data_IF_399721894766
#
_entry.id   IF_399721894766
#
_cell.length_a   1.000
_cell.length_b   1.000
_cell.length_c   1.000
_cell.angle_alpha   90.00
_cell.angle_beta   90.00
_cell.angle_gamma   90.00
#
_symmetry.space_group_name_H-M   'P 1'
#
loop_
_entity.id
_entity.type
_entity.pdbx_description
1 polymer ?
#
# COMPACT_ATOMS: atom_id res chain seq x y z
N UNK A 1 14.99 -1.19 8.34
CA UNK A 1 15.45 -1.40 6.90
C UNK A 1 13.90 -2.12 6.51
N UNK A 2 13.31 -1.86 5.00
CA UNK A 2 12.39 -1.81 5.02
C UNK A 2 12.54 -2.93 3.79
N UNK A 3 11.04 -3.55 3.61
CA UNK A 3 10.98 -4.99 2.21
C UNK A 3 11.01 -4.08 0.71
N UNK A 4 10.32 -2.54 0.72
CA UNK A 4 10.59 -1.79 -0.59
C UNK A 4 11.94 -1.36 -0.42
N UNK A 5 13.00 -0.83 0.60
CA UNK A 5 14.16 -1.24 -0.05
C UNK A 5 15.22 -2.58 0.02
N UNK A 6 14.59 -3.57 0.48
CA UNK A 6 14.69 -4.80 -0.06
C UNK A 6 15.27 -5.07 -1.19
N UNK A 7 14.09 -4.61 -1.67
CA UNK A 7 14.04 -4.92 -3.39
C UNK A 7 14.68 -4.23 -3.94
N UNK A 8 14.52 -2.73 -3.70
CA UNK A 8 15.33 -1.70 -4.60
C UNK A 8 17.56 -2.33 -4.52
N UNK A 9 17.98 -2.63 -3.27
CA UNK A 9 19.01 -2.97 -3.07
C UNK A 9 19.01 -4.09 -3.80
N UNK A 10 18.11 -5.35 -3.89
CA UNK A 10 18.30 -6.77 -4.76
C UNK A 10 18.75 -6.14 -5.50
N UNK A 11 17.64 -5.24 -6.88
CA UNK A 11 17.69 -4.95 -8.13
C UNK A 11 18.95 -4.37 -8.78
N UNK A 12 19.51 -3.08 -7.37
CA UNK A 12 20.70 -2.66 -7.86
C UNK A 12 21.54 -3.58 -7.97
N UNK A 13 21.73 -4.87 -7.12
CA UNK A 13 23.04 -5.82 -6.95
C UNK A 13 22.61 -6.60 -7.97
N UNK A 14 21.79 -6.91 -8.53
CA UNK A 14 21.52 -7.50 -9.56
C UNK A 14 21.95 -6.74 -10.82
N UNK A 15 21.57 -5.74 -11.15
CA UNK A 15 22.38 -5.53 -12.17
C UNK A 15 23.83 -4.83 -12.40
N UNK A 16 24.20 -4.64 -11.00
CA UNK A 16 25.74 -4.62 -11.17
C UNK A 16 26.60 -5.90 -11.20
N UNK A 17 25.92 -7.02 -10.72
CA UNK A 17 26.54 -8.20 -11.19
C UNK A 17 26.08 -8.92 -12.67
N UNK A 18 25.19 -8.30 -12.78
CA UNK A 18 25.08 -8.02 -14.61
C UNK A 18 26.14 -8.22 -15.55
N UNK A 19 26.50 -6.48 -15.00
CA UNK A 19 27.48 -5.62 -15.69
C UNK A 19 28.66 -6.30 -15.12
N UNK A 20 29.05 -6.55 -13.76
CA UNK A 20 30.02 -7.46 -13.96
C UNK A 20 30.38 -8.83 -14.94
N UNK A 21 29.77 -9.50 -15.14
CA UNK A 21 29.77 -10.55 -15.90
C UNK A 21 29.57 -10.14 -17.25
N UNK A 22 28.93 -9.24 -17.68
CA UNK A 22 29.71 -8.66 -18.91
C UNK A 22 30.30 -8.07 -19.30
N UNK A 23 31.26 -7.42 -18.40
CA UNK A 23 32.92 -7.00 -18.28
C UNK A 23 33.67 -7.68 -18.40
N UNK A 24 33.37 -9.14 -17.65
CA UNK A 24 34.30 -10.26 -17.57
C UNK A 24 34.97 -10.76 -18.94
N UNK A 25 35.70 -10.27 -19.23
CA UNK A 25 36.80 -10.31 -20.69
C UNK A 25 38.23 -11.01 -19.70
N UNK A 26 38.18 -12.20 -20.77
CA UNK A 26 39.65 -12.70 -20.08
C UNK A 26 40.37 -11.61 -21.41
N UNK A 27 41.77 -11.02 -21.07
CA UNK A 27 42.77 -10.35 -21.67
C UNK A 27 43.66 -10.96 -21.22
N UNK A 28 44.80 -11.99 -22.29
CA UNK A 28 45.98 -12.29 -22.03
C UNK A 28 46.96 -11.11 -22.43
N UNK A 29 47.55 -10.80 -21.21
CA UNK A 29 48.65 -9.76 -21.48
C UNK A 29 50.23 -10.70 -20.92
N UNK A 30 50.21 -11.73 -21.92
CA UNK A 30 51.63 -13.02 -20.97
C UNK A 30 52.71 -12.92 -21.97
N UNK A 31 53.32 -13.21 -21.10
CA UNK A 31 55.13 -14.10 -22.19
C UNK A 31 54.77 -15.30 -21.91
N UNK A 32 54.14 -16.09 -20.90
CA UNK A 32 53.96 -17.03 -20.79
C UNK A 32 53.13 -18.34 -20.64
N UNK A 33 52.90 -19.22 -21.25
CA UNK A 33 51.68 -19.82 -21.02
C UNK A 33 51.17 -20.39 -19.76
N UNK A 34 52.04 -20.52 -19.13
CA UNK A 34 51.20 -20.51 -17.64
C UNK A 34 50.45 -19.52 -16.50
N UNK A 35 51.08 -18.49 -16.93
CA UNK A 35 50.15 -17.68 -16.64
C UNK A 35 48.81 -17.07 -17.30
N UNK A 36 48.73 -17.00 -18.35
CA UNK A 36 47.75 -17.15 -19.38
C UNK A 36 46.65 -18.78 -18.43
N UNK A 37 46.62 -19.54 -18.46
CA UNK A 37 46.05 -20.93 -17.67
C UNK A 37 45.82 -20.25 -16.72
N UNK A 38 46.88 -19.93 -15.60
CA UNK A 38 46.36 -19.50 -14.23
C UNK A 38 45.19 -18.18 -14.46
N UNK A 39 45.28 -17.23 -15.44
CA UNK A 39 44.22 -16.53 -15.10
C UNK A 39 43.32 -16.95 -15.91
N UNK A 40 42.90 -17.91 -17.24
CA UNK A 40 41.85 -18.37 -17.44
C UNK A 40 40.79 -19.35 -16.64
N UNK A 41 41.96 -19.47 -15.56
CA UNK A 41 40.92 -20.19 -14.26
C UNK A 41 40.64 -19.58 -13.31
N UNK A 42 40.87 -18.20 -13.17
CA UNK A 42 40.51 -17.33 -12.21
C UNK A 42 39.54 -16.80 -12.45
N UNK A 43 39.34 -16.47 -14.08
CA UNK A 43 38.26 -15.70 -14.87
C UNK A 43 37.00 -16.80 -15.02
N UNK A 44 37.44 -18.07 -14.97
CA UNK A 44 35.75 -18.93 -14.89
C UNK A 44 35.41 -19.14 -13.86
N UNK A 45 36.82 -19.31 -12.60
CA UNK A 45 36.02 -19.28 -11.18
C UNK A 45 35.17 -17.64 -11.25
N UNK A 46 35.55 -16.62 -11.41
CA UNK A 46 34.74 -15.18 -10.93
C UNK A 46 33.58 -15.48 -11.73
N UNK A 47 33.59 -15.84 -13.22
CA UNK A 47 31.86 -16.14 -13.80
C UNK A 47 31.23 -16.67 -13.26
N UNK A 48 32.01 -18.28 -13.03
CA UNK A 48 30.75 -19.35 -11.92
C UNK A 48 30.30 -18.13 -10.62
N UNK A 49 31.04 -17.57 -9.30
CA UNK A 49 30.66 -17.00 -8.71
C UNK A 49 29.76 -15.96 -9.07
N UNK A 50 29.90 -15.51 -9.91
CA UNK A 50 28.40 -14.35 -10.64
C UNK A 50 27.32 -14.68 -11.02
N UNK A 51 27.75 -16.04 -11.61
CA UNK A 51 26.33 -16.61 -11.96
C UNK A 51 25.57 -17.36 -11.04
N UNK A 52 26.23 -18.06 -9.98
CA UNK A 52 25.83 -18.27 -8.52
C UNK A 52 24.99 -17.24 -7.90
N UNK A 53 25.49 -15.92 -7.63
CA UNK A 53 25.13 -15.00 -7.16
C UNK A 53 23.83 -14.27 -7.91
N UNK A 54 23.68 -14.05 -9.45
CA UNK A 54 23.03 -13.97 -10.36
C UNK A 54 21.68 -14.88 -9.94
N UNK A 55 21.85 -16.35 -10.12
CA UNK A 55 20.92 -17.07 -9.82
C UNK A 55 20.25 -17.15 -8.69
N UNK A 56 21.04 -17.06 -7.31
CA UNK A 56 20.28 -16.51 -6.09
C UNK A 56 19.33 -14.89 -6.18
N UNK A 57 19.81 -13.82 -7.05
CA UNK A 57 18.39 -13.50 -6.62
C UNK A 57 17.49 -12.98 -7.76
N UNK A 58 17.76 -14.02 -8.61
CA UNK A 58 16.10 -14.36 -9.48
C UNK A 58 15.85 -15.42 -8.58
N UNK A 59 16.06 -16.24 -7.61
CA UNK A 59 15.03 -17.21 -6.91
C UNK A 59 14.11 -15.74 -6.06
N UNK A 60 15.40 -14.87 -5.59
CA UNK A 60 14.93 -13.94 -4.31
C UNK A 60 13.81 -13.32 -4.34
N UNK A 61 14.12 -12.71 -5.77
CA UNK A 61 13.28 -11.42 -6.44
C UNK A 61 11.85 -12.08 -6.61
N UNK A 62 11.13 -13.13 -7.21
CA UNK A 62 9.58 -13.53 -6.45
C UNK A 62 9.21 -13.48 -5.43
N UNK A 63 10.28 -13.95 -4.20
CA UNK A 63 9.51 -14.08 -3.06
C UNK A 63 9.79 -12.50 -2.24
N UNK A 64 10.09 -11.81 -2.86
CA UNK A 64 10.50 -10.35 -2.07
C UNK A 64 9.38 -9.33 -2.88
N UNK A 65 9.02 -9.68 -3.93
CA UNK A 65 7.69 -9.14 -4.78
C UNK A 65 6.28 -9.59 -3.97
N UNK A 66 6.16 -11.22 -3.81
CA UNK A 66 5.03 -11.68 -3.62
C UNK A 66 5.03 -10.99 -1.82
N UNK A 67 5.64 -10.67 -0.85
CA UNK A 67 5.95 -10.39 0.38
C UNK A 67 5.14 -8.81 0.48
N UNK A 68 5.96 -8.11 -0.62
CA UNK A 68 5.66 -6.52 -0.90
C UNK A 68 4.10 -6.60 -1.20
N UNK A 69 3.90 -7.53 -2.19
CA UNK A 69 2.37 -7.49 -2.63
C UNK A 69 1.55 -7.78 -1.62
N UNK A 70 1.60 -8.76 -0.12
CA UNK A 70 1.23 -8.95 0.61
C UNK A 70 0.85 -8.38 1.58
N UNK A 71 1.46 -7.37 2.29
CA UNK A 71 1.77 -6.16 3.02
C UNK A 71 0.74 -4.40 2.39
N UNK A 72 0.90 -4.89 0.94
CA UNK A 72 -0.15 -3.65 0.79
C UNK A 72 -1.07 -4.52 0.40
N UNK A 73 -1.72 -5.52 0.30
CA UNK A 73 -3.06 -5.75 0.44
C UNK A 73 -3.42 -5.70 1.84
N UNK A 74 -2.67 -6.19 3.14
CA UNK A 74 -3.21 -5.65 4.37
C UNK A 74 -2.79 -4.35 4.93
N UNK A 75 -2.21 -3.76 4.21
CA UNK A 75 -2.24 -2.36 4.51
C UNK A 75 -3.47 -1.52 3.90
N UNK A 76 -4.18 -2.07 2.68
CA UNK A 76 -5.39 -1.56 2.35
C UNK A 76 -6.81 -2.17 3.07
N UNK A 77 -6.53 -3.80 3.44
CA UNK A 77 -7.72 -4.01 4.51
C UNK A 77 -7.73 -3.04 5.84
N UNK A 78 -6.61 -2.61 6.09
CA UNK A 78 -6.57 -2.03 7.38
C UNK A 78 -6.76 -1.04 7.67
N UNK A 79 -7.00 -0.40 6.42
CA UNK A 79 -7.33 1.12 6.20
C UNK A 79 -8.85 1.15 6.08
N UNK A 80 -9.29 -0.13 5.13
CA UNK A 80 -10.59 -0.06 4.89
C UNK A 80 -11.56 -0.87 5.93
N UNK A 81 -10.59 -1.43 6.82
CA UNK A 81 -11.82 -1.49 8.49
C UNK A 81 -11.86 -0.68 9.14
N UNK A 82 -10.38 0.41 9.32
CA UNK A 82 -10.74 1.52 9.77
C UNK A 82 -11.66 2.69 9.46
N UNK A 83 -11.78 2.97 7.78
CA UNK A 83 -12.86 3.52 7.25
C UNK A 83 -14.45 3.36 7.92
N UNK A 84 -14.60 1.30 7.68
CA UNK A 84 -15.91 1.07 8.21
C UNK A 84 -16.04 1.46 9.50
N UNK A 85 -15.32 1.34 10.34
CA UNK A 85 -15.65 1.68 11.92
C UNK A 85 -15.98 3.01 12.04
N UNK A 86 -15.58 3.99 11.40
CA UNK A 86 -15.42 5.37 10.98
C UNK A 86 -17.06 5.75 10.75
N UNK A 87 -17.66 4.98 9.55
CA UNK A 87 -18.66 5.05 8.86
C UNK A 87 -20.08 4.61 10.11
N UNK A 88 -19.31 3.33 10.80
CA UNK A 88 -20.85 2.70 11.74
C UNK A 88 -20.54 3.76 12.99
N UNK A 89 -19.54 4.31 13.38
CA UNK A 89 -19.72 5.13 14.45
C UNK A 89 -20.67 6.69 14.02
N UNK A 90 -20.51 7.15 12.91
CA UNK A 90 -21.15 8.33 12.23
C UNK A 90 -22.90 7.97 12.48
N UNK A 91 -22.99 6.33 11.84
CA UNK A 91 -23.97 6.01 11.52
C UNK A 91 -24.97 6.23 12.55
N UNK A 92 -24.39 5.37 13.91
CA UNK A 92 -24.80 5.06 15.43
C UNK A 92 -24.84 6.85 16.33
N UNK A 93 -24.40 7.76 15.78
CA UNK A 93 -24.45 9.38 16.05
C UNK A 93 -25.71 9.66 15.28
N UNK A 94 -25.62 9.15 14.16
CA UNK A 94 -26.96 9.80 13.83
C UNK A 94 -27.98 9.00 14.01
N UNK A 95 -28.31 7.99 14.58
CA UNK A 95 -29.83 7.35 14.74
C UNK A 95 -29.45 7.45 16.15
N UNK A 96 -28.61 7.87 17.30
CA UNK A 96 -29.13 8.65 18.51
C UNK A 96 -29.92 9.69 18.57
N UNK A 97 -29.71 10.50 17.26
CA UNK A 97 -29.79 11.79 17.04
C UNK A 97 -31.35 12.02 16.57
N UNK A 98 -31.25 11.51 15.61
CA UNK A 98 -33.16 10.96 14.48
C UNK A 98 -34.50 11.16 15.97
N UNK A 99 -34.25 10.60 17.22
CA UNK A 99 -35.42 10.70 17.71
C UNK A 99 -35.84 11.92 18.03
N UNK A 100 -35.11 12.87 18.77
CA UNK A 100 -34.91 14.17 19.40
C UNK A 100 -35.18 15.11 18.20
N UNK A 101 -34.49 15.08 16.87
CA UNK A 101 -35.24 15.21 15.69
C UNK A 101 -36.30 15.47 14.82
N UNK A 102 -37.38 13.83 15.71
CA UNK A 102 -38.55 13.71 15.34
C UNK A 102 -39.47 14.23 16.11
N UNK A 103 -39.04 14.36 17.71
CA UNK A 103 -39.53 14.84 18.41
C UNK A 103 -40.43 16.50 18.39
N UNK A 104 -38.99 17.22 17.72
CA UNK A 104 -38.68 18.35 17.30
C UNK A 104 -39.75 18.58 16.28
N UNK A 105 -39.39 18.22 15.36
CA UNK A 105 -40.43 18.30 14.06
C UNK A 105 -41.78 18.26 14.50
N UNK A 106 -42.40 16.92 15.59
CA UNK A 106 -43.25 16.96 15.54
C UNK A 106 -44.34 17.93 16.52
N UNK A 107 -43.19 18.49 17.60
CA UNK A 107 -43.53 19.82 18.41
C UNK A 107 -43.94 21.46 17.74
N UNK A 108 -42.96 21.55 16.69
CA UNK A 108 -42.88 22.63 15.73
C UNK A 108 -44.70 22.02 15.13
N UNK A 109 -45.16 21.30 14.57
CA UNK A 109 -46.23 20.64 13.76
C UNK A 109 -47.41 20.96 14.69
N UNK A 110 -47.79 20.30 15.70
CA UNK A 110 -48.37 20.88 16.61
C UNK A 110 -48.54 22.54 17.04
N UNK A 111 -47.22 23.04 17.46
CA UNK A 111 -47.46 24.55 17.47
C UNK A 111 -48.27 25.26 16.35
N UNK A 112 -47.09 25.06 15.09
CA UNK A 112 -48.39 25.78 14.05
C UNK A 112 -49.39 25.32 14.39
N UNK A 113 -49.74 24.36 14.14
CA UNK A 113 -51.55 24.03 14.32
C UNK A 113 -52.29 25.05 15.16
N UNK A 114 -51.37 24.67 16.64
CA UNK A 114 -52.29 25.73 17.95
C UNK A 114 -52.20 27.26 17.54
N UNK A 115 -51.32 27.67 16.84
CA UNK A 115 -51.44 29.06 16.11
C UNK A 115 -52.37 29.54 14.99
N UNK A 116 -52.68 28.49 14.00
CA UNK A 116 -53.63 28.80 13.31
C UNK A 116 -54.63 28.65 13.85
N UNK A 117 -55.17 27.70 14.99
CA UNK A 117 -56.84 27.90 15.56
C UNK A 117 -57.12 29.09 16.19
N UNK A 118 -55.76 29.37 17.26
CA UNK A 118 -55.88 30.58 17.69
C UNK A 118 -56.13 32.12 16.77
N UNK A 119 -55.89 32.16 15.79
CA UNK A 119 -55.69 32.73 14.84
C UNK A 119 -57.57 32.81 13.87
N UNK A 120 -57.93 31.64 14.01
CA UNK A 120 -59.52 31.80 13.48
C UNK A 120 -60.05 31.63 14.52
N UNK A 121 -60.13 31.15 15.67
CA UNK A 121 -60.91 31.66 16.81
C UNK A 121 -60.77 33.11 17.08
N UNK A 122 -59.61 34.20 16.93
CA UNK A 122 -59.67 35.19 17.19
C UNK A 122 -60.42 36.14 16.31
N UNK A 123 -60.45 35.50 14.52
CA UNK A 123 -61.72 36.01 13.47
C UNK A 123 -62.70 35.71 13.98
N UNK A 124 -63.53 34.40 14.19
CA UNK A 124 -64.58 34.76 15.05
C UNK A 124 -65.09 35.47 16.13
N UNK A 125 -64.10 35.51 17.27
CA UNK A 125 -65.09 36.35 18.15
C UNK A 125 -64.68 38.07 17.99
N UNK A 126 -63.83 38.32 16.93
CA UNK A 126 -63.75 39.95 16.55
C UNK A 126 -64.31 39.98 15.05
N UNK A 127 -65.33 39.02 14.60
CA UNK A 127 -65.82 39.36 12.99
C UNK A 127 -67.50 39.54 13.09
#
# INVERSE_FOLDING_TARGET
MTIAKLAADLTEARAQAEKELANLHFKPEFTAVSDMVSEWEACQAKKSALQSRLATYEALEPLIQSEIARLEAEAAEAARVKELKQVEEQRQEVLSQLPNAKDQIEKARVLSKLASLNRKRGELNHG
#
